data_IF_031412982516
#
_entry.id   IF_031412982516
#
_cell.length_a   1.000
_cell.length_b   1.000
_cell.length_c   1.000
_cell.angle_alpha   90.00
_cell.angle_beta   90.00
_cell.angle_gamma   90.00
#
_symmetry.space_group_name_H-M   'P 1'
#
loop_
_entity.id
_entity.type
_entity.pdbx_description
1 polymer ?
#
# COMPACT_ATOMS: atom_id res chain seq x y z
N UNK A 1 -1.76 -21.37 8.41
CA UNK A 1 -2.72 -21.77 9.25
C UNK A 1 -3.70 -21.34 8.76
N UNK A 2 -4.58 -21.61 8.47
CA UNK A 2 -6.13 -21.00 7.92
C UNK A 2 -6.82 -20.92 9.12
N UNK A 3 -7.55 -19.45 8.93
CA UNK A 3 -8.36 -19.14 9.73
C UNK A 3 -10.04 -19.76 9.41
N UNK A 4 -10.53 -19.95 10.27
CA UNK A 4 -11.96 -21.00 10.25
C UNK A 4 -12.48 -19.70 10.56
N UNK A 5 -13.29 -19.44 9.43
CA UNK A 5 -15.09 -18.65 9.90
C UNK A 5 -15.55 -18.08 11.05
N UNK A 6 -15.72 -19.94 11.26
CA UNK A 6 -16.30 -20.26 12.86
C UNK A 6 -15.60 -19.98 14.02
N UNK A 7 -14.27 -19.56 13.28
CA UNK A 7 -13.47 -18.75 15.05
C UNK A 7 -13.34 -17.13 15.00
N UNK A 8 -13.78 -16.90 14.26
CA UNK A 8 -14.26 -14.90 13.82
C UNK A 8 -15.18 -14.31 14.69
N UNK A 9 -14.52 -13.29 14.82
CA UNK A 9 -15.84 -12.16 15.85
C UNK A 9 -15.64 -11.49 15.48
N UNK A 10 -16.76 -10.28 15.67
CA UNK A 10 -17.06 -9.26 15.28
C UNK A 10 -16.07 -8.08 15.93
N UNK A 11 -15.06 -7.23 15.78
CA UNK A 11 -13.97 -6.52 16.92
C UNK A 11 -12.81 -7.69 16.39
N UNK A 12 -12.76 -8.32 15.75
CA UNK A 12 -11.43 -9.09 16.16
C UNK A 12 -10.82 -8.29 14.80
N UNK A 13 -9.05 -8.12 15.24
CA UNK A 13 -7.96 -7.75 14.94
C UNK A 13 -7.10 -8.67 14.25
N UNK A 14 -6.50 -8.43 13.00
CA UNK A 14 -5.20 -8.77 12.72
C UNK A 14 -3.92 -7.58 12.57
N UNK A 15 -2.75 -7.97 12.79
CA UNK A 15 -1.79 -6.73 12.56
C UNK A 15 -0.93 -7.71 11.54
N UNK A 16 -0.11 -6.59 10.11
CA UNK A 16 0.77 -7.06 9.24
C UNK A 16 1.19 -6.74 9.48
N UNK A 17 2.44 -7.20 8.67
CA UNK A 17 4.00 -6.87 8.81
C UNK A 17 3.96 -5.19 8.94
N UNK A 18 5.52 -4.70 9.23
CA UNK A 18 4.99 -3.30 8.70
C UNK A 18 6.40 -3.39 7.51
N UNK A 19 6.03 -2.42 6.56
CA UNK A 19 6.38 -1.97 5.28
C UNK A 19 7.04 -0.34 5.38
N UNK A 20 8.17 -0.47 4.93
CA UNK A 20 9.07 0.96 4.80
C UNK A 20 8.55 1.01 3.57
N UNK A 21 8.52 2.37 3.23
CA UNK A 21 8.08 3.19 2.06
C UNK A 21 9.84 3.90 1.79
N UNK A 22 9.89 3.81 0.50
CA UNK A 22 10.90 4.74 0.09
C UNK A 22 11.00 4.84 -1.03
N UNK A 23 11.44 5.84 -1.80
CA UNK A 23 11.68 6.17 -3.07
C UNK A 23 11.82 5.76 -4.22
N UNK A 24 12.60 4.49 -3.62
CA UNK A 24 12.99 3.42 -4.46
C UNK A 24 11.66 2.29 -5.24
N UNK A 25 11.32 2.37 -3.64
CA UNK A 25 10.21 1.15 -3.74
C UNK A 25 8.76 2.05 -4.48
N UNK A 26 8.62 3.50 -4.37
CA UNK A 26 7.45 4.08 -5.16
C UNK A 26 8.19 4.31 -6.47
N UNK A 27 9.56 4.20 -6.93
CA UNK A 27 9.64 4.16 -8.22
C UNK A 27 9.46 2.91 -9.09
N UNK A 28 9.77 1.94 -8.24
CA UNK A 28 9.44 0.53 -8.73
C UNK A 28 8.00 0.09 -9.01
N UNK A 29 6.99 0.72 -8.48
CA UNK A 29 6.13 0.73 -8.59
C UNK A 29 5.58 1.32 -9.93
N UNK A 30 5.66 2.69 -10.13
CA UNK A 30 5.91 3.21 -10.84
C UNK A 30 6.19 2.62 -12.51
N UNK A 31 7.49 1.25 -12.07
CA UNK A 31 7.60 1.18 -13.64
C UNK A 31 7.36 -0.23 -13.96
N UNK A 32 5.98 -0.46 -12.78
CA UNK A 32 5.01 -1.79 -12.73
C UNK A 32 4.00 -2.24 -12.93
N UNK A 33 3.70 -0.73 -12.89
CA UNK A 33 2.18 -0.09 -13.02
C UNK A 33 2.04 0.62 -14.46
N UNK A 34 3.28 1.38 -14.69
CA UNK A 34 3.48 2.36 -15.93
C UNK A 34 2.48 3.31 -15.57
N UNK A 35 2.32 4.73 -13.93
CA UNK A 35 1.63 5.13 -13.22
C UNK A 35 2.88 6.28 -12.89
N UNK A 36 2.99 7.31 -14.06
CA UNK A 36 5.04 8.31 -14.05
C UNK A 36 3.58 9.39 -13.13
N UNK A 37 2.32 9.28 -12.61
CA UNK A 37 2.18 10.62 -12.21
C UNK A 37 3.38 11.60 -11.28
N UNK A 38 3.52 13.02 -11.59
CA UNK A 38 4.20 13.38 -10.78
C UNK A 38 4.13 13.55 -9.48
N UNK A 39 2.89 13.29 -8.67
CA UNK A 39 2.60 13.20 -7.38
C UNK A 39 3.43 12.01 -6.62
N UNK A 40 3.87 11.15 -7.74
CA UNK A 40 4.83 9.88 -6.89
C UNK A 40 6.37 10.35 -7.07
N UNK A 41 6.50 11.20 -8.19
CA UNK A 41 8.21 11.38 -8.51
C UNK A 41 8.70 12.98 -8.47
N UNK A 42 7.64 13.62 -8.37
CA UNK A 42 8.10 15.16 -8.53
C UNK A 42 8.00 16.06 -6.89
N UNK A 43 9.03 16.09 -6.24
CA UNK A 43 8.57 16.67 -4.82
C UNK A 43 8.36 18.05 -5.34
N UNK A 44 9.22 18.98 -6.53
CA UNK A 44 8.63 20.29 -6.78
C UNK A 44 7.26 20.64 -6.97
N UNK A 45 6.54 19.48 -7.80
CA UNK A 45 5.19 19.55 -8.20
C UNK A 45 4.22 19.38 -6.64
N UNK A 46 4.87 18.44 -5.81
CA UNK A 46 4.14 18.49 -4.66
C UNK A 46 3.93 19.55 -3.88
N UNK A 47 5.16 20.53 -3.56
CA UNK A 47 5.42 21.67 -2.70
C UNK A 47 4.82 23.13 -3.83
N UNK A 48 4.44 22.88 -5.02
CA UNK A 48 3.92 24.24 -6.21
C UNK A 48 2.30 23.74 -6.38
N UNK A 49 2.46 22.71 -7.10
CA UNK A 49 1.38 22.33 -7.52
C UNK A 49 0.77 21.76 -7.03
N UNK A 50 0.37 21.16 -6.00
CA UNK A 50 -0.38 20.41 -5.31
C UNK A 50 -0.35 20.54 -3.71
N UNK A 51 -0.05 22.50 -3.13
CA UNK A 51 0.18 23.15 -2.45
C UNK A 51 -0.78 23.26 -1.83
N UNK A 52 -2.11 22.04 -1.57
CA UNK A 52 -3.38 22.74 -0.83
C UNK A 52 -3.52 21.59 0.12
N UNK A 53 -2.44 20.33 -0.06
CA UNK A 53 -2.50 19.74 0.75
C UNK A 53 -1.09 19.60 1.74
N UNK A 54 -1.41 18.53 2.79
CA UNK A 54 -0.13 19.01 3.65
C UNK A 54 1.14 17.83 3.55
N UNK A 55 1.15 17.57 2.10
CA UNK A 55 2.27 16.46 1.58
C UNK A 55 3.13 17.43 1.36
N UNK A 56 4.48 17.59 2.06
CA UNK A 56 5.81 18.38 1.68
C UNK A 56 6.10 17.51 0.43
N UNK A 57 5.99 16.18 0.48
CA UNK A 57 7.11 15.79 -0.98
C UNK A 57 6.15 14.55 -1.82
N UNK A 58 6.93 13.75 -2.43
CA UNK A 58 6.12 12.27 -2.93
C UNK A 58 5.40 11.54 -2.06
N UNK A 59 4.33 11.16 -2.81
CA UNK A 59 3.55 9.88 -1.92
C UNK A 59 3.22 9.02 -2.66
N UNK A 60 3.40 7.70 -1.73
CA UNK A 60 3.11 5.89 -3.09
C UNK A 60 1.94 6.42 -3.59
N UNK A 61 1.90 5.44 -4.66
CA UNK A 61 0.46 4.99 -4.83
C UNK A 61 -0.81 4.15 -3.83
N UNK A 62 -1.82 4.77 -4.59
CA UNK A 62 -3.09 4.29 -3.09
C UNK A 62 -3.10 3.06 -3.94
N UNK A 63 -2.67 2.66 -5.19
CA UNK A 63 -2.99 1.25 -5.15
C UNK A 63 -1.57 0.32 -4.53
N UNK A 64 -0.79 0.79 -4.63
CA UNK A 64 0.23 0.37 -3.53
C UNK A 64 0.01 -0.29 -2.40
N UNK A 65 -0.32 0.82 -1.36
CA UNK A 65 -1.42 0.58 -0.26
C UNK A 65 -2.48 -0.33 -0.38
N UNK A 66 -3.29 -0.14 -1.47
CA UNK A 66 -4.24 -1.45 -1.67
C UNK A 66 -3.74 -2.98 -1.78
N UNK A 67 -2.94 -2.69 -2.73
CA UNK A 67 -2.28 -4.22 -2.71
C UNK A 67 -1.19 -4.98 -1.61
N UNK A 68 -0.60 -4.15 -0.81
CA UNK A 68 -0.07 -4.30 0.53
C UNK A 68 -1.18 -4.98 1.68
N UNK A 69 -2.37 -3.93 1.49
CA UNK A 69 -3.44 -4.54 2.69
C UNK A 69 -4.10 -6.35 2.02
N UNK A 70 -4.32 -6.31 0.83
CA UNK A 70 -4.85 -7.16 0.40
C UNK A 70 -3.98 -8.33 0.39
N UNK A 71 -2.46 -8.16 0.08
CA UNK A 71 -1.48 -9.55 0.71
C UNK A 71 -1.60 -9.29 2.06
N UNK A 72 -1.86 -8.75 3.09
CA UNK A 72 -1.92 -9.18 4.66
C UNK A 72 -3.10 -10.28 4.57
N UNK A 73 -4.61 -9.54 3.92
CA UNK A 73 -5.51 -10.47 4.39
C UNK A 73 -5.81 -11.85 3.61
N UNK A 74 -4.52 -11.91 2.86
CA UNK A 74 -5.29 -12.80 1.75
C UNK A 74 -4.04 -13.85 2.54
N UNK A 75 -2.82 -13.49 3.33
CA UNK A 75 -1.98 -14.44 3.74
C UNK A 75 -1.98 -14.96 5.33
N UNK A 76 -3.10 -14.01 5.93
CA UNK A 76 -4.26 -14.32 6.80
C UNK A 76 -5.11 -15.48 6.94
N UNK A 77 -6.04 -15.02 5.88
CA UNK A 77 -7.07 -15.95 5.58
C UNK A 77 -6.83 -17.03 4.85
N UNK A 78 -5.60 -17.29 3.55
CA UNK A 78 -5.56 -18.44 2.89
C UNK A 78 -3.99 -18.56 2.87
N UNK A 79 -3.11 -18.51 4.04
CA UNK A 79 -1.91 -18.68 3.88
C UNK A 79 -0.90 -19.83 2.74
N UNK A 80 -2.12 -20.82 2.37
CA UNK A 80 -1.18 -21.66 1.35
C UNK A 80 -1.52 -20.86 0.07
N UNK A 81 -2.12 -19.75 -0.25
CA UNK A 81 -2.48 -19.43 -1.38
C UNK A 81 -3.06 -19.56 -2.56
N UNK A 82 -4.27 -20.30 -1.94
CA UNK A 82 -5.11 -20.34 -3.20
C UNK A 82 -5.85 -19.87 -3.32
N UNK A 83 -6.06 -18.48 -3.31
CA UNK A 83 -6.77 -17.34 -3.67
C UNK A 83 -6.13 -17.05 -4.63
#
# INVERSE_FOLDING_TARGET
MTTAFENLSVGDSITGPTFAVSRESIRLFCDGSLDYNPLHLDDNYMKGNFGKTNFGGIIMHGMNNFGLITRMLTDWADPAGAI
#
